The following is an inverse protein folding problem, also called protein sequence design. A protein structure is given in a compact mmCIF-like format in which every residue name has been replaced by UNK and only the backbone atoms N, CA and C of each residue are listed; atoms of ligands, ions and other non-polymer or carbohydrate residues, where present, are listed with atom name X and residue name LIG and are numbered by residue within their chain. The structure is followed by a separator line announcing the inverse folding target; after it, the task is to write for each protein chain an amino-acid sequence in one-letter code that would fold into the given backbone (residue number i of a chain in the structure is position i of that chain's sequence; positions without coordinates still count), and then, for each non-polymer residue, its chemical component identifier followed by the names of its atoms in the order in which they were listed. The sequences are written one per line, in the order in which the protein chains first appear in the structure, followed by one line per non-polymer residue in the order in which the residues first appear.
data_IF_299384896006
#
_entry.id   IF_299384896006
#
_cell.length_a   1.000
_cell.length_b   1.000
_cell.length_c   1.000
_cell.angle_alpha   90.00
_cell.angle_beta   90.00
_cell.angle_gamma   90.00
#
_symmetry.space_group_name_H-M   'P 1'
#
loop_
_entity.id
_entity.type
_entity.pdbx_description
1 polymer ?
#
# COMPACT_ATOMS: atom_id res chain seq x y z
N UNK A 1 -24.08 -9.69 -2.52
CA UNK A 1 -23.14 -9.22 -3.18
C UNK A 1 -23.17 -8.19 -4.41
N UNK A 2 -24.63 -8.34 -4.80
CA UNK A 2 -24.54 -6.71 -5.64
C UNK A 2 -24.62 -5.43 -5.23
N UNK A 3 -24.98 -5.33 -3.61
CA UNK A 3 -25.64 -4.34 -2.75
C UNK A 3 -24.33 -3.68 -2.09
N UNK A 4 -22.74 -4.65 -1.61
CA UNK A 4 -21.94 -4.27 -1.57
C UNK A 4 -20.78 -3.47 -2.67
N UNK A 5 -20.85 -3.40 -4.01
CA UNK A 5 -20.29 -2.82 -5.25
C UNK A 5 -20.90 -1.34 -5.41
N UNK A 6 -22.29 -1.26 -5.43
CA UNK A 6 -22.82 0.15 -5.16
C UNK A 6 -22.22 0.93 -4.39
N UNK A 7 -22.36 0.17 -2.96
CA UNK A 7 -22.07 1.47 -1.85
C UNK A 7 -20.11 1.48 -2.24
N UNK A 8 -19.31 0.66 -2.53
CA UNK A 8 -17.71 0.70 -2.67
C UNK A 8 -17.75 1.92 -3.86
N UNK A 9 -18.59 2.03 -5.03
CA UNK A 9 -18.59 2.97 -6.13
C UNK A 9 -19.08 4.25 -5.61
N UNK A 10 -19.94 4.32 -4.57
CA UNK A 10 -19.90 5.78 -4.45
C UNK A 10 -18.91 6.10 -3.37
N UNK A 11 -18.55 4.91 -2.77
CA UNK A 11 -17.49 6.45 -1.17
C UNK A 11 -16.09 6.71 -2.33
N UNK A 12 -15.71 5.31 -3.11
CA UNK A 12 -14.55 5.91 -4.20
C UNK A 12 -15.33 7.49 -5.06
N UNK A 13 -15.83 7.63 -5.58
CA UNK A 13 -16.77 8.96 -6.34
C UNK A 13 -16.95 10.27 -5.07
N UNK A 14 -16.77 9.57 -3.73
CA UNK A 14 -17.36 11.27 -2.78
C UNK A 14 -15.60 11.30 -2.22
N UNK A 15 -14.65 10.15 -2.36
CA UNK A 15 -13.57 10.50 -2.48
C UNK A 15 -12.54 11.21 -3.27
N UNK A 16 -12.99 10.83 -4.42
CA UNK A 16 -12.69 11.22 -5.34
C UNK A 16 -13.04 13.23 -5.57
N UNK A 17 -14.26 13.15 -5.03
CA UNK A 17 -14.33 14.56 -5.40
C UNK A 17 -13.63 15.54 -4.48
N UNK A 18 -13.07 14.54 -3.35
CA UNK A 18 -12.30 15.99 -2.08
C UNK A 18 -10.69 16.09 -2.47
N UNK A 19 -10.33 15.20 -3.94
CA UNK A 19 -8.72 15.15 -4.41
C UNK A 19 -9.21 16.22 -5.33
N UNK A 20 -10.44 16.35 -5.91
CA UNK A 20 -10.76 17.48 -7.02
C UNK A 20 -10.12 19.06 -6.83
N UNK A 21 -9.88 19.62 -5.95
CA UNK A 21 -9.30 21.18 -5.32
C UNK A 21 -7.90 20.66 -5.79
N UNK A 22 -7.20 19.44 -5.65
CA UNK A 22 -5.76 19.10 -5.73
C UNK A 22 -5.34 18.51 -6.72
N UNK A 23 -6.15 18.87 -8.03
CA UNK A 23 -5.81 17.69 -9.39
C UNK A 23 -4.64 18.24 -10.22
N UNK A 24 -4.19 19.45 -9.84
CA UNK A 24 -2.65 19.90 -10.37
C UNK A 24 -1.56 18.98 -9.58
N UNK A 25 -1.35 18.96 -8.65
CA UNK A 25 -0.90 18.71 -7.53
C UNK A 25 -1.07 16.90 -7.83
N UNK A 26 -1.76 16.57 -7.73
CA UNK A 26 -2.34 14.87 -7.91
C UNK A 26 -1.63 14.61 -9.50
N UNK A 27 -1.95 15.54 -10.57
CA UNK A 27 -1.33 15.38 -12.01
C UNK A 27 0.05 15.10 -12.14
N UNK A 28 0.83 16.19 -11.62
CA UNK A 28 2.36 16.54 -11.46
C UNK A 28 2.91 15.17 -10.57
N UNK A 29 2.42 14.57 -9.29
CA UNK A 29 3.06 13.52 -8.95
C UNK A 29 2.88 12.28 -10.11
N UNK A 30 1.37 11.72 -10.41
CA UNK A 30 1.33 10.91 -11.68
C UNK A 30 2.82 11.23 -12.57
N UNK A 31 2.66 12.61 -13.06
CA UNK A 31 4.06 12.79 -14.50
C UNK A 31 5.19 12.83 -13.49
N UNK A 32 5.64 12.76 -12.26
CA UNK A 32 6.76 12.70 -11.88
C UNK A 32 6.89 10.99 -11.40
N UNK A 33 5.98 10.01 -11.10
CA UNK A 33 5.78 8.96 -10.88
C UNK A 33 5.93 8.53 -12.02
N UNK A 34 5.45 8.47 -13.57
CA UNK A 34 5.70 8.18 -14.66
C UNK A 34 7.15 8.00 -15.58
N UNK A 35 7.71 9.53 -15.13
CA UNK A 35 8.97 9.67 -15.41
C UNK A 35 9.79 8.96 -14.65
N UNK A 36 9.69 8.32 -13.08
CA UNK A 36 10.80 7.76 -12.65
C UNK A 36 10.06 6.03 -13.41
N UNK A 37 9.53 5.74 -13.38
CA UNK A 37 8.69 4.31 -14.03
C UNK A 37 9.57 3.99 -15.33
N UNK A 38 9.79 5.20 -16.23
CA UNK A 38 10.58 5.10 -17.35
C UNK A 38 11.94 5.18 -17.49
N UNK A 39 12.05 5.46 -16.66
CA UNK A 39 14.01 5.05 -16.30
C UNK A 39 14.14 4.00 -15.38
N UNK A 40 13.23 3.01 -15.01
CA UNK A 40 13.22 1.46 -14.57
C UNK A 40 13.96 0.69 -16.14
N UNK A 41 13.69 0.53 -17.37
CA UNK A 41 14.10 0.19 -18.41
C UNK A 41 15.44 0.23 -18.81
N UNK A 42 15.97 1.86 -18.21
CA UNK A 42 17.47 2.47 -18.49
C UNK A 42 18.69 1.13 -18.32
N UNK A 43 18.25 0.83 -16.96
CA UNK A 43 19.49 0.05 -16.33
C UNK A 43 19.51 -0.97 -17.16
N UNK A 44 18.76 -1.61 -17.40
CA UNK A 44 18.93 -3.09 -18.15
C UNK A 44 19.31 -2.46 -19.57
N UNK A 45 19.19 -1.73 -20.47
CA UNK A 45 19.27 -1.31 -21.44
C UNK A 45 21.17 -0.48 -20.92
N UNK A 46 21.39 -0.34 -20.67
CA UNK A 46 22.63 0.25 -20.21
C UNK A 46 23.87 -0.87 -19.90
N UNK A 47 23.05 -2.22 -19.03
CA UNK A 47 23.98 -3.42 -19.22
C UNK A 47 24.45 -4.18 -20.52
N UNK A 48 23.08 -4.08 -21.11
CA UNK A 48 23.60 -4.28 -22.99
C UNK A 48 24.48 -3.75 -23.58
N UNK A 49 24.00 -2.48 -23.71
CA UNK A 49 25.39 -1.70 -24.51
C UNK A 49 27.08 -1.63 -23.67
N UNK A 50 26.88 -1.75 -22.44
CA UNK A 50 28.22 -2.04 -21.39
C UNK A 50 28.86 -3.82 -21.94
N UNK A 51 28.22 -4.13 -21.92
CA UNK A 51 28.63 -6.23 -21.97
C UNK A 51 28.70 -5.72 -24.00
N UNK A 52 28.05 -5.31 -24.63
CA UNK A 52 28.23 -5.74 -26.29
C UNK A 52 29.34 -4.76 -26.47
N UNK A 53 29.08 -3.68 -25.88
CA UNK A 53 29.98 -2.31 -27.01
C UNK A 53 30.99 -1.81 -25.90
N UNK A 54 31.21 -2.21 -24.74
CA UNK A 54 31.76 -0.93 -23.48
C UNK A 54 33.04 -1.48 -23.27
N UNK A 55 32.89 -3.17 -23.25
CA UNK A 55 34.48 -4.07 -22.66
C UNK A 55 35.26 -3.95 -24.01
N UNK A 56 34.40 -4.53 -25.22
CA UNK A 56 35.49 -4.57 -26.17
C UNK A 56 36.02 -3.26 -27.13
N UNK A 57 35.47 -2.24 -26.70
CA UNK A 57 36.28 -0.60 -27.34
C UNK A 57 36.53 0.06 -26.41
N UNK A 58 36.45 -0.23 -24.95
CA UNK A 58 36.98 0.67 -24.11
C UNK A 58 38.46 0.77 -23.15
N UNK A 59 39.26 0.15 -24.34
CA UNK A 59 41.05 -0.07 -24.22
C UNK A 59 41.32 1.16 -24.72
N UNK A 60 41.66 2.22 -23.44
CA UNK A 60 42.44 3.21 -23.84
C UNK A 60 42.18 4.85 -23.88
N UNK A 61 40.06 4.93 -23.75
CA UNK A 61 39.55 5.81 -23.96
C UNK A 61 38.64 6.15 -22.60
N UNK A 62 38.13 7.38 -22.32
CA UNK A 62 37.36 7.73 -20.71
C UNK A 62 36.55 7.39 -20.84
N UNK A 63 35.86 6.73 -21.91
CA UNK A 63 34.55 5.97 -21.62
C UNK A 63 34.13 5.08 -20.55
N UNK A 64 35.27 4.22 -20.22
CA UNK A 64 35.06 3.94 -18.85
C UNK A 64 34.45 4.30 -17.83
N UNK A 65 34.68 5.62 -17.73
CA UNK A 65 34.35 6.92 -16.88
C UNK A 65 32.91 6.94 -17.18
N UNK A 66 32.48 7.29 -18.08
CA UNK A 66 31.34 7.63 -18.98
C UNK A 66 30.17 7.14 -18.34
N UNK A 67 29.94 5.72 -18.79
CA UNK A 67 29.17 4.95 -18.43
C UNK A 67 28.79 4.85 -16.90
N UNK A 68 29.32 4.28 -15.97
CA UNK A 68 29.19 4.87 -15.00
C UNK A 68 28.39 5.83 -14.32
N UNK A 69 29.12 7.32 -14.73
CA UNK A 69 28.70 8.55 -14.67
C UNK A 69 27.53 8.80 -15.12
N UNK A 70 26.64 8.12 -16.41
CA UNK A 70 25.49 8.57 -16.74
C UNK A 70 24.67 7.72 -16.27
N UNK A 71 24.66 6.07 -15.82
CA UNK A 71 23.80 5.22 -14.99
C UNK A 71 23.66 6.06 -13.22
N UNK A 72 25.09 6.69 -13.33
CA UNK A 72 24.85 7.17 -11.73
C UNK A 72 23.43 8.65 -11.99
N UNK A 73 23.90 9.54 -12.92
CA UNK A 73 23.09 10.33 -13.20
C UNK A 73 21.45 10.20 -13.17
N UNK A 74 21.32 8.68 -13.48
CA UNK A 74 19.87 8.21 -14.34
C UNK A 74 18.92 7.96 -13.12
N UNK A 75 19.95 7.12 -12.12
CA UNK A 75 19.69 6.56 -10.90
C UNK A 75 19.23 8.08 -9.89
N UNK A 76 19.88 8.91 -9.82
CA UNK A 76 20.35 10.21 -9.07
C UNK A 76 19.10 10.75 -9.84
N UNK A 77 18.53 11.01 -10.88
CA UNK A 77 17.38 11.50 -11.43
C UNK A 77 15.90 10.92 -11.21
N UNK A 78 16.11 9.71 -11.26
CA UNK A 78 14.80 8.71 -10.77
C UNK A 78 14.16 8.44 -9.61
N UNK A 79 15.31 8.84 -8.39
CA UNK A 79 15.42 9.09 -7.31
C UNK A 79 14.71 10.45 -6.99
N UNK A 80 15.12 11.44 -7.53
CA UNK A 80 14.50 13.01 -7.50
C UNK A 80 12.90 12.51 -7.65
N UNK A 81 12.64 12.19 -9.26
CA UNK A 81 11.39 12.12 -9.67
C UNK A 81 10.13 11.48 -9.00
N UNK A 82 11.00 9.71 -8.69
CA UNK A 82 10.23 8.78 -7.30
C UNK A 82 9.86 9.88 -5.63
N UNK A 83 10.94 10.71 -6.00
CA UNK A 83 10.75 11.43 -4.30
C UNK A 83 9.67 12.47 -4.65
N UNK A 84 9.56 13.24 -5.63
CA UNK A 84 8.72 14.48 -5.99
C UNK A 84 7.46 13.97 -6.08
N UNK A 85 7.11 12.54 -6.85
CA UNK A 85 5.67 12.05 -7.18
C UNK A 85 5.45 11.50 -5.85
N UNK A 86 6.28 10.40 -4.65
CA UNK A 86 5.57 10.08 -3.38
C UNK A 86 4.95 11.35 -2.70
N UNK A 87 6.16 12.64 -2.36
CA UNK A 87 5.96 13.76 -1.59
C UNK A 87 5.16 14.38 -2.73
N UNK A 88 4.53 14.54 -3.52
CA UNK A 88 3.44 15.48 -4.10
C UNK A 88 1.97 14.36 -3.59
N UNK A 89 2.25 13.39 -3.77
CA UNK A 89 0.77 12.40 -3.47
C UNK A 89 0.68 12.36 -1.80
N UNK A 90 1.69 12.39 -1.28
CA UNK A 90 1.56 12.74 0.38
C UNK A 90 1.10 13.97 0.73
N UNK A 91 1.45 14.73 0.23
CA UNK A 91 0.69 15.98 0.53
C UNK A 91 -0.78 15.97 0.06
N UNK A 92 -1.00 16.05 -1.28
CA UNK A 92 -2.74 15.54 -1.25
C UNK A 92 -3.48 15.17 -0.66
N UNK A 93 -2.40 13.79 -0.25
CA UNK A 93 -3.69 12.55 0.49
C UNK A 93 -3.61 13.09 2.22
N UNK A 94 -2.54 13.68 2.75
CA UNK A 94 -2.84 15.01 4.31
C UNK A 94 -4.07 15.70 4.12
N UNK A 95 -4.18 16.84 2.78
CA UNK A 95 -5.01 17.57 2.35
C UNK A 95 -6.42 17.13 2.37
N UNK A 96 -6.33 16.19 2.19
CA UNK A 96 -8.28 15.52 2.08
C UNK A 96 -8.36 14.42 3.19
N UNK A 97 -7.12 14.18 4.12
CA UNK A 97 -7.58 14.20 5.07
C UNK A 97 -8.00 14.93 6.47
N UNK A 98 -6.92 16.04 5.85
CA UNK A 98 -7.83 17.05 6.86
C UNK A 98 -9.05 18.11 6.67
N UNK A 99 -9.41 17.90 5.18
CA UNK A 99 -10.82 18.40 4.95
C UNK A 99 -11.74 17.21 5.02
N UNK A 100 -12.00 15.47 5.24
CA UNK A 100 -12.48 14.82 5.77
C UNK A 100 -12.15 15.10 7.66
N UNK A 101 -11.66 15.12 8.07
CA UNK A 101 -11.45 15.48 9.54
C UNK A 101 -12.41 17.16 9.88
N UNK A 102 -12.49 17.49 8.96
CA UNK A 102 -13.14 19.20 9.33
C UNK A 102 -14.57 18.79 8.82
N UNK A 103 -14.77 18.18 7.76
CA UNK A 103 -16.36 17.91 7.44
C UNK A 103 -17.16 17.16 8.54
N UNK A 104 -16.18 15.69 9.12
CA UNK A 104 -16.63 14.69 9.80
C UNK A 104 -16.90 15.83 11.36
N UNK A 105 -15.95 16.85 12.03
CA UNK A 105 -16.04 17.21 12.85
C UNK A 105 -17.37 18.27 13.13
N UNK A 106 -17.44 19.18 11.96
CA UNK A 106 -18.52 19.83 11.45
C UNK A 106 -20.16 19.06 11.88
N UNK A 107 -20.05 18.35 11.46
CA UNK A 107 -20.97 17.44 11.37
C UNK A 107 -21.38 16.66 13.12
N UNK A 108 -20.62 16.07 13.62
CA UNK A 108 -20.14 15.70 15.08
C UNK A 108 -21.14 16.88 16.22
N UNK A 109 -20.37 18.23 15.71
CA UNK A 109 -21.32 19.86 16.50
C UNK A 109 -22.56 19.61 16.30
N UNK A 110 -23.07 19.19 15.10
CA UNK A 110 -24.63 19.21 15.30
C UNK A 110 -25.33 18.15 15.49
N UNK A 111 -24.74 17.02 15.75
CA UNK A 111 -25.56 15.64 16.24
C UNK A 111 -26.39 16.23 17.75
N UNK A 112 -27.81 15.57 17.77
CA UNK A 112 -28.37 16.19 18.74
C UNK A 112 -27.68 14.98 20.45
N UNK A 113 -28.00 15.64 21.37
CA UNK A 113 -27.44 15.24 22.62
C UNK A 113 -27.80 13.98 22.62
N UNK A 114 -28.59 13.26 22.30
CA UNK A 114 -28.92 11.50 22.43
C UNK A 114 -28.07 10.67 21.75
N UNK A 115 -27.96 11.34 20.73
CA UNK A 115 -26.61 10.23 19.87
C UNK A 115 -25.15 10.55 20.88
N UNK A 116 -24.38 11.18 22.03
CA UNK A 116 -23.84 11.35 22.48
C UNK A 116 -23.76 10.78 24.09
N UNK A 117 -25.04 10.45 24.37
CA UNK A 117 -25.42 9.58 25.51
C UNK A 117 -24.94 7.74 24.66
N UNK A 118 -25.36 7.58 23.75
CA UNK A 118 -25.83 5.86 23.25
C UNK A 118 -24.20 5.90 22.66
N UNK A 119 -23.15 6.74 22.17
CA UNK A 119 -22.12 6.59 21.53
C UNK A 119 -20.95 6.83 22.91
N UNK A 120 -19.99 6.06 23.42
CA UNK A 120 -18.74 6.35 23.67
C UNK A 120 -17.86 7.22 22.92
N UNK A 121 -17.60 8.46 23.31
CA UNK A 121 -16.83 9.42 23.56
C UNK A 121 -15.46 9.04 22.67
N UNK A 122 -14.76 7.56 23.29
CA UNK A 122 -14.07 7.00 22.34
C UNK A 122 -14.03 6.86 21.11
N UNK A 123 -15.08 6.31 20.73
CA UNK A 123 -15.42 5.57 19.62
C UNK A 123 -15.48 6.78 18.19
N UNK A 124 -16.34 7.46 18.97
CA UNK A 124 -16.18 9.06 18.00
C UNK A 124 -14.62 9.48 17.94
N UNK A 125 -13.97 9.80 18.55
CA UNK A 125 -12.49 10.11 18.45
C UNK A 125 -11.76 9.33 17.51
N UNK A 126 -12.04 7.61 17.47
CA UNK A 126 -11.49 6.79 16.87
C UNK A 126 -11.49 6.99 15.29
N UNK A 127 -12.95 7.26 15.08
CA UNK A 127 -13.57 7.22 14.11
C UNK A 127 -12.79 8.58 13.41
N UNK A 128 -12.58 9.52 13.96
CA UNK A 128 -12.47 10.99 13.42
C UNK A 128 -10.66 11.10 12.82
N UNK A 129 -10.07 10.13 14.34
CA UNK A 129 -8.42 10.38 14.16
C UNK A 129 -7.77 9.34 13.09
N UNK A 130 -8.00 7.82 13.78
CA UNK A 130 -7.62 6.67 13.02
C UNK A 130 -8.16 6.19 11.59
N UNK A 131 -9.67 6.18 11.82
CA UNK A 131 -10.36 5.51 10.25
C UNK A 131 -10.21 6.01 9.07
N UNK A 132 -10.33 7.60 9.13
CA UNK A 132 -10.15 8.61 8.20
C UNK A 132 -8.75 8.34 7.53
N UNK A 133 -7.68 8.49 8.58
CA UNK A 133 -6.35 8.29 8.16
C UNK A 133 -5.69 7.03 7.38
N UNK A 134 -6.64 6.02 7.75
CA UNK A 134 -5.95 4.27 7.70
C UNK A 134 -7.19 4.15 6.25
N UNK A 135 -8.03 4.44 5.85
CA UNK A 135 -8.93 4.69 4.99
C UNK A 135 -8.67 5.37 3.67
N UNK A 136 -7.77 6.83 3.70
CA UNK A 136 -7.07 7.66 2.85
C UNK A 136 -5.84 7.22 2.59
N UNK A 137 -5.22 7.09 3.60
CA UNK A 137 -3.83 6.26 3.67
C UNK A 137 -3.64 4.84 2.32
N UNK A 138 -4.70 3.82 2.65
CA UNK A 138 -4.91 2.90 1.92
C UNK A 138 -5.25 3.36 0.52
N UNK A 139 -6.07 4.40 0.31
CA UNK A 139 -6.85 4.45 -0.98
C UNK A 139 -5.30 4.71 -1.77
N UNK A 140 -4.61 6.22 -0.84
CA UNK A 140 -3.91 6.63 -1.62
C UNK A 140 -2.43 5.78 -1.66
N UNK A 141 -2.20 4.69 -1.03
CA UNK A 141 -1.26 3.88 -1.36
C UNK A 141 -1.41 2.61 -2.31
N UNK A 142 -2.60 2.84 -2.64
CA UNK A 142 -3.40 1.72 -3.38
C UNK A 142 -3.05 2.25 -5.27
N UNK A 143 -3.74 3.22 -4.81
CA UNK A 143 -3.58 4.24 -6.39
C UNK A 143 -2.10 4.62 -6.61
N UNK A 144 -1.45 5.03 -5.79
CA UNK A 144 0.07 5.45 -6.08
C UNK A 144 0.98 4.04 -6.35
N UNK A 145 0.26 2.58 -6.28
CA UNK A 145 1.24 1.54 -6.67
C UNK A 145 0.62 1.23 -7.77
N UNK A 146 -1.29 1.26 -8.16
CA UNK A 146 -1.44 1.10 -9.41
C UNK A 146 -1.05 1.79 -10.63
N UNK A 147 -1.03 2.99 -10.33
CA UNK A 147 0.12 3.99 -11.51
C UNK A 147 1.44 3.75 -11.68
N UNK A 148 2.40 3.61 -10.88
CA UNK A 148 3.51 3.19 -10.92
C UNK A 148 3.90 1.70 -11.44
N UNK A 149 3.06 1.03 -10.69
CA UNK A 149 3.74 -0.93 -11.02
C UNK A 149 3.30 -0.68 -12.51
N UNK A 150 1.95 -0.21 -13.03
CA UNK A 150 1.15 -0.27 -14.59
C UNK A 150 2.04 0.43 -15.20
N UNK A 151 2.90 1.75 -15.17
CA UNK A 151 3.73 2.41 -15.63
C UNK A 151 4.81 1.21 -16.15
N UNK A 152 5.70 1.01 -14.82
CA UNK A 152 6.96 0.13 -14.84
C UNK A 152 6.46 -1.22 -15.72
N UNK A 153 5.51 -2.06 -15.20
CA UNK A 153 5.16 -3.00 -16.12
C UNK A 153 4.79 -2.87 -17.68
N UNK A 154 4.33 -1.74 -18.16
CA UNK A 154 4.36 -1.05 -19.62
C UNK A 154 5.80 -0.64 -20.21
N UNK A 155 6.27 0.00 -19.16
CA UNK A 155 7.49 0.56 -19.71
C UNK A 155 8.63 -1.09 -20.03
N UNK A 156 8.64 -1.68 -18.54
CA UNK A 156 9.60 -2.96 -18.80
C UNK A 156 8.81 -3.93 -20.18
N UNK A 157 7.87 -4.37 -20.33
CA UNK A 157 7.03 -5.12 -21.47
C UNK A 157 7.49 -4.27 -22.47
N UNK A 158 7.26 -3.23 -22.88
CA UNK A 158 7.77 -2.58 -23.98
C UNK A 158 9.66 -2.55 -24.31
N UNK A 159 10.19 -2.75 -24.01
CA UNK A 159 11.82 -2.93 -23.71
C UNK A 159 12.27 -4.22 -23.82
N UNK A 160 10.93 -5.10 -23.30
CA UNK A 160 11.56 -6.75 -23.74
C UNK A 160 11.28 -6.73 -24.83
N UNK A 161 9.59 -6.81 -25.62
CA UNK A 161 9.23 -7.16 -26.77
C UNK A 161 10.60 -6.57 -27.79
N UNK A 162 11.00 -5.10 -27.32
CA UNK A 162 12.58 -4.53 -28.61
C UNK A 162 12.98 -4.96 -28.22
N UNK A 163 13.44 -6.05 -27.03
CA UNK A 163 14.96 -6.45 -26.87
C UNK A 163 14.78 -7.99 -27.44
N UNK A 164 13.71 -8.95 -27.92
CA UNK A 164 13.34 -10.27 -28.07
C UNK A 164 12.07 -10.82 -28.23
N UNK A 165 11.12 -10.38 -29.00
CA UNK A 165 9.71 -10.64 -29.07
C UNK A 165 9.86 -12.15 -28.90
N UNK A 166 10.29 -13.16 -29.12
CA UNK A 166 10.10 -14.46 -28.60
C UNK A 166 10.70 -14.89 -27.62
N UNK A 167 11.32 -14.92 -26.85
CA UNK A 167 11.74 -15.00 -25.62
C UNK A 167 10.50 -14.31 -24.54
N UNK A 168 10.16 -13.12 -25.19
CA UNK A 168 9.33 -12.25 -24.14
C UNK A 168 7.77 -12.84 -24.60
N UNK A 169 7.77 -14.07 -25.32
CA UNK A 169 5.97 -14.24 -25.73
C UNK A 169 6.71 -15.75 -24.78
N UNK A 170 7.21 -16.43 -24.61
CA UNK A 170 7.70 -17.86 -23.91
C UNK A 170 7.67 -17.33 -22.18
N UNK A 171 7.94 -16.44 -21.49
CA UNK A 171 8.07 -16.13 -20.57
C UNK A 171 6.46 -15.41 -20.36
N UNK A 172 5.83 -14.51 -21.13
CA UNK A 172 4.13 -14.29 -20.42
C UNK A 172 3.38 -15.61 -20.51
N UNK A 173 3.77 -16.65 -21.37
CA UNK A 173 3.24 -17.89 -21.00
C UNK A 173 3.25 -18.55 -19.98
N UNK A 174 4.77 -18.10 -19.07
CA UNK A 174 4.97 -18.87 -17.77
C UNK A 174 4.06 -18.01 -16.76
N UNK A 175 3.96 -16.91 -16.90
CA UNK A 175 3.40 -16.27 -15.88
C UNK A 175 1.63 -16.75 -15.55
N UNK A 176 0.57 -17.16 -16.12
CA UNK A 176 -0.48 -17.69 -15.80
C UNK A 176 -0.14 -19.41 -14.98
N UNK A 177 0.75 -19.90 -15.16
CA UNK A 177 1.23 -20.79 -13.93
C UNK A 177 1.30 -20.40 -12.69
N UNK A 178 2.77 -19.64 -13.01
CA UNK A 178 3.02 -18.88 -11.36
C UNK A 178 1.69 -18.19 -11.23
N UNK A 179 1.05 -17.34 -11.42
CA UNK A 179 -0.19 -16.88 -11.14
C UNK A 179 -1.62 -17.90 -10.52
N UNK A 180 -1.14 -19.03 -10.61
CA UNK A 180 -2.10 -19.95 -10.07
C UNK A 180 -1.79 -20.49 -9.02
N UNK A 181 -0.32 -20.87 -9.08
CA UNK A 181 0.63 -20.95 -7.74
C UNK A 181 0.05 -20.26 -6.73
N UNK A 182 0.66 -19.18 -6.75
CA UNK A 182 0.56 -17.95 -6.55
C UNK A 182 -0.90 -17.56 -5.37
N UNK A 183 -1.93 -18.01 -6.46
CA UNK A 183 -2.91 -18.07 -6.00
C UNK A 183 -3.66 -19.01 -5.18
N UNK A 184 -3.03 -20.66 -5.17
CA UNK A 184 -3.29 -21.21 -4.28
C UNK A 184 -3.05 -21.59 -2.71
N UNK A 185 -1.07 -20.98 -2.95
CA UNK A 185 -0.65 -20.90 -1.94
C UNK A 185 -1.26 -19.81 -1.12
N UNK A 186 -1.58 -18.57 -1.49
CA UNK A 186 -2.27 -17.44 -0.99
C UNK A 186 -3.59 -17.49 -0.15
N UNK A 187 -3.97 -19.01 -1.03
CA UNK A 187 -5.28 -19.26 -0.49
C UNK A 187 -5.09 -19.92 1.03
N UNK A 188 -4.42 -20.49 1.23
CA UNK A 188 -3.89 -21.66 2.44
C UNK A 188 -3.54 -20.69 3.47
N UNK A 189 -2.56 -19.85 3.03
CA UNK A 189 -1.82 -19.00 4.16
C UNK A 189 -2.97 -17.64 4.73
N UNK A 190 -4.08 -17.14 3.69
CA UNK A 190 -5.76 -16.81 4.08
C UNK A 190 -5.91 -17.47 5.44
N UNK A 191 -6.31 -18.67 5.28
CA UNK A 191 -6.92 -19.81 5.92
C UNK A 191 -6.21 -19.89 7.70
N UNK A 192 -4.81 -19.82 7.02
CA UNK A 192 -3.51 -19.70 8.58
C UNK A 192 -3.73 -18.41 9.46
N UNK A 193 -3.85 -17.48 8.50
CA UNK A 193 -3.40 -16.26 9.35
C UNK A 193 -4.80 -15.86 10.21
N UNK A 194 -6.07 -16.23 9.30
CA UNK A 194 -7.11 -16.29 10.19
C UNK A 194 -7.52 -17.11 10.99
N UNK A 195 -6.70 -18.11 11.23
CA UNK A 195 -6.71 -19.32 12.32
C UNK A 195 -6.29 -18.81 13.68
N UNK A 196 -4.97 -17.70 13.21
CA UNK A 196 -4.10 -17.06 14.19
C UNK A 196 -4.46 -16.11 14.60
N UNK A 197 -5.45 -15.68 13.89
CA UNK A 197 -6.40 -13.97 14.53
C UNK A 197 -7.26 -14.42 15.42
N UNK A 198 -8.15 -15.82 14.72
CA UNK A 198 -9.34 -16.32 15.85
C UNK A 198 -8.50 -16.88 17.31
N UNK A 199 -7.14 -17.51 17.25
CA UNK A 199 -6.69 -17.46 18.72
C UNK A 199 -6.41 -16.38 18.97
N UNK A 200 -5.39 -15.71 18.60
CA UNK A 200 -5.46 -14.50 19.54
C UNK A 200 -6.22 -13.39 19.87
N UNK A 201 -7.52 -13.39 19.15
CA UNK A 201 -8.69 -13.75 19.62
C UNK A 201 -9.09 -13.77 21.44
N UNK A 202 -9.24 -15.33 21.41
CA UNK A 202 -9.64 -15.83 22.14
C UNK A 202 -8.76 -15.43 23.46
N UNK A 203 -7.23 -15.89 23.13
CA UNK A 203 -6.44 -15.02 24.07
C UNK A 203 -6.33 -14.26 24.74
N UNK A 204 -6.67 -13.49 23.57
CA UNK A 204 -7.08 -11.51 24.37
C UNK A 204 -8.38 -11.42 25.20
N UNK A 205 -9.26 -12.27 24.65
CA UNK A 205 -10.92 -12.45 25.34
C UNK A 205 -10.79 -12.71 26.87
N UNK A 206 -10.23 -14.26 26.85
CA UNK A 206 -9.33 -15.00 28.54
C UNK A 206 -9.20 -13.72 29.38
N UNK A 207 -7.77 -12.87 28.54
CA UNK A 207 -7.08 -11.94 29.32
C UNK A 207 -7.68 -10.86 29.38
N UNK A 208 -8.35 -10.61 29.03
CA UNK A 208 -9.32 -8.95 29.63
C UNK A 208 -10.64 -9.59 30.43
N UNK A 209 -11.24 -10.89 30.28
CA UNK A 209 -12.02 -11.36 31.06
C UNK A 209 -11.29 -11.40 33.02
N UNK A 210 -10.37 -11.75 32.50
CA UNK A 210 -9.27 -12.35 33.97
C UNK A 210 -8.52 -10.88 34.53
N UNK A 211 -8.56 -10.14 33.82
CA UNK A 211 -8.67 -8.60 34.46
C UNK A 211 -9.70 -8.23 35.14
N UNK A 212 -10.43 -8.39 34.23
CA UNK A 212 -11.92 -7.36 34.50
C UNK A 212 -12.70 -8.17 36.17
N UNK A 213 -12.43 -9.34 35.52
CA UNK A 213 -12.82 -10.37 36.75
C UNK A 213 -11.87 -10.52 38.04
N UNK A 214 -11.26 -9.84 38.12
CA UNK A 214 -9.77 -10.35 38.99
C UNK A 214 -10.02 -10.03 40.36
N UNK A 215 -10.71 -9.42 41.21
CA UNK A 215 -11.22 -9.77 41.83
C UNK A 215 -11.90 -10.93 42.46
N UNK A 216 -12.75 -11.56 41.44
CA UNK A 216 -13.63 -12.66 42.12
C UNK A 216 -12.25 -14.22 42.14
N UNK A 217 -11.64 -14.13 41.03
CA UNK A 217 -10.24 -14.80 40.83
C UNK A 217 -9.80 -15.00 42.44
N UNK A 218 -9.07 -13.86 42.85
CA UNK A 218 -8.43 -13.45 43.80
C UNK A 218 -9.49 -14.31 45.50
N UNK A 219 -11.00 -13.97 45.43
CA UNK A 219 -11.58 -14.37 46.77
C UNK A 219 -11.79 -15.70 46.54
N UNK A 220 -12.02 -16.56 44.95
CA UNK A 220 -12.49 -17.70 44.54
C UNK A 220 -11.12 -18.65 44.86
N UNK A 221 -10.04 -18.47 44.97
CA UNK A 221 -8.34 -18.66 44.40
C UNK A 221 -8.44 -19.52 43.46
N UNK A 222 -8.65 -18.91 42.70
CA UNK A 222 -9.01 -19.50 40.38
C UNK A 222 -8.15 -18.81 39.89
N UNK A 223 -6.82 -19.09 40.16
CA UNK A 223 -5.91 -18.59 39.40
C UNK A 223 -5.53 -19.90 38.62
N UNK A 224 -5.32 -20.67 39.41
CA UNK A 224 -5.23 -22.08 38.44
C UNK A 224 -6.40 -22.40 37.38
N UNK A 225 -7.68 -22.53 37.72
CA UNK A 225 -8.22 -22.80 36.62
C UNK A 225 -7.90 -21.34 34.92
N UNK A 226 -7.44 -20.36 35.73
CA UNK A 226 -7.77 -19.08 34.75
C UNK A 226 -6.58 -19.25 34.03
N UNK A 227 -4.99 -20.13 34.29
CA UNK A 227 -4.15 -20.20 33.68
C UNK A 227 -4.29 -21.57 33.14
N UNK A 228 -4.70 -22.31 33.27
CA UNK A 228 -5.24 -23.59 32.13
C UNK A 228 -6.11 -23.16 31.41
N UNK A 229 -7.56 -22.18 31.44
CA UNK A 229 -8.02 -21.85 30.59
C UNK A 229 -7.26 -20.83 29.03
N UNK A 230 -5.98 -19.71 30.04
CA UNK A 230 -5.74 -19.10 29.04
C UNK A 230 -4.53 -20.03 28.33
N UNK A 231 -3.79 -21.01 28.77
CA UNK A 231 -3.32 -22.62 27.95
C UNK A 231 -4.08 -22.80 26.73
N UNK A 232 -5.73 -23.34 27.22
CA UNK A 232 -6.35 -24.13 26.09
C UNK A 232 -6.63 -22.89 24.32
N UNK A 233 -6.44 -21.24 25.39
CA UNK A 233 -6.79 -20.56 24.48
C UNK A 233 -6.05 -20.07 23.23
#
# INVERSE_FOLDING_TARGET
MASDMTSSRALYSRLLSYVRPYWKAFLAAMICMGLASLAEPVFPAMMKYMLDDGFAKAQGSWAWLIYPLIILAIFFARAIFGFLGEYAMSWVANNVITELRQAMFARIVHLPMRYFSDNLSGHLMSRVMYDVTNVTGAATTALTSLIKDSLSIIALMGWLFYLNWKLTLITLVMVPPIAVAVRYFSKRLRKVARGLQQAMGKITQVLQETIEGYKVVKIVGGEAYEMDRFRQA
#
